data_IF_060791046596
#
_entry.id   IF_060791046596
#
_cell.length_a   1.000
_cell.length_b   1.000
_cell.length_c   1.000
_cell.angle_alpha   90.00
_cell.angle_beta   90.00
_cell.angle_gamma   90.00
#
_symmetry.space_group_name_H-M   'P 1'
#
loop_
_entity.id
_entity.type
_entity.pdbx_description
1 polymer ?
#
# COMPACT_ATOMS: atom_id res chain seq x y z
N UNK A 1 -7.47 3.37 -49.79
CA UNK A 1 -7.85 2.74 -48.11
C UNK A 1 -6.85 3.08 -47.39
N UNK A 2 -6.70 4.26 -46.00
CA UNK A 2 -6.14 4.48 -45.14
C UNK A 2 -6.21 3.43 -44.19
N UNK A 3 -5.50 2.60 -43.97
CA UNK A 3 -5.47 1.81 -42.20
C UNK A 3 -4.57 3.06 -41.14
N UNK A 4 -5.72 3.39 -40.77
CA UNK A 4 -5.64 4.42 -39.23
C UNK A 4 -5.11 3.69 -37.81
N UNK A 5 -3.87 3.79 -38.04
CA UNK A 5 -3.09 2.97 -36.94
C UNK A 5 -3.72 3.38 -35.33
N UNK A 6 -4.36 2.45 -34.27
CA UNK A 6 -4.57 3.36 -33.20
C UNK A 6 -3.12 3.66 -32.88
N UNK A 7 -3.23 4.90 -31.15
CA UNK A 7 -1.96 5.18 -30.75
C UNK A 7 -1.74 4.16 -30.01
N UNK A 8 -0.63 3.88 -29.40
CA UNK A 8 0.28 3.13 -28.81
C UNK A 8 -0.51 3.02 -27.23
N UNK A 9 -1.24 4.42 -26.65
CA UNK A 9 -0.97 5.10 -25.65
C UNK A 9 -1.68 4.43 -24.49
N UNK A 10 -1.68 2.84 -24.59
CA UNK A 10 -2.22 1.58 -23.76
C UNK A 10 -1.49 1.11 -22.98
N UNK A 11 -0.39 1.68 -22.30
CA UNK A 11 0.52 1.02 -21.72
C UNK A 11 0.89 1.69 -20.46
N UNK A 12 -0.62 0.80 -19.83
CA UNK A 12 -0.37 1.00 -18.16
C UNK A 12 -0.02 1.61 -17.78
N UNK A 13 0.23 2.82 -16.34
CA UNK A 13 0.65 3.31 -16.02
C UNK A 13 0.76 2.33 -14.54
N UNK A 14 2.66 2.45 -14.91
CA UNK A 14 3.01 1.36 -13.34
C UNK A 14 2.83 2.70 -12.22
N UNK A 15 2.70 1.71 -11.21
CA UNK A 15 2.52 2.76 -10.13
C UNK A 15 3.94 2.51 -9.01
N UNK A 16 4.57 3.82 -9.92
CA UNK A 16 5.85 4.52 -9.73
C UNK A 16 5.75 5.28 -8.25
N UNK A 17 5.62 4.80 -7.28
CA UNK A 17 6.50 5.50 -6.15
C UNK A 17 6.88 4.99 -5.30
N UNK A 18 8.22 5.01 -4.99
CA UNK A 18 9.58 4.27 -4.77
C UNK A 18 9.72 5.24 -3.63
N UNK A 19 9.29 6.55 -2.85
CA UNK A 19 9.23 7.36 -2.11
C UNK A 19 8.64 6.81 -0.49
N UNK A 20 9.26 6.71 0.85
CA UNK A 20 8.46 6.67 1.95
C UNK A 20 7.80 7.24 2.29
N UNK A 21 6.30 6.81 2.14
CA UNK A 21 4.97 7.70 2.30
C UNK A 21 4.68 7.29 3.68
N UNK A 22 5.01 6.96 4.73
CA UNK A 22 4.55 6.95 6.28
C UNK A 22 5.14 6.19 6.85
N UNK A 23 5.58 6.50 8.11
CA UNK A 23 6.28 6.01 8.82
C UNK A 23 5.29 5.09 10.20
N UNK A 24 5.17 4.29 10.57
CA UNK A 24 4.33 3.71 11.29
C UNK A 24 5.48 3.44 12.94
N UNK A 25 4.82 4.29 13.88
CA UNK A 25 5.56 3.98 15.25
C UNK A 25 4.50 3.58 16.10
N UNK A 26 4.38 2.36 16.79
CA UNK A 26 3.83 1.29 17.11
C UNK A 26 3.74 0.76 18.63
N UNK A 27 4.77 0.13 17.90
CA UNK A 27 5.79 -0.76 18.88
C UNK A 27 6.69 -0.79 19.56
N UNK A 28 7.36 -1.21 20.28
CA UNK A 28 8.70 -0.98 21.04
C UNK A 28 9.65 -2.59 20.57
N UNK A 29 8.86 -3.32 20.26
CA UNK A 29 9.11 -4.92 19.88
C UNK A 29 9.44 -5.17 18.56
N UNK A 30 9.72 -5.90 18.13
CA UNK A 30 9.19 -6.96 16.95
C UNK A 30 8.31 -7.17 16.74
N UNK A 31 7.83 -6.36 15.13
CA UNK A 31 6.19 -5.77 14.76
C UNK A 31 6.09 -7.48 13.30
N UNK A 32 4.83 -7.54 13.57
CA UNK A 32 4.32 -8.42 12.74
C UNK A 32 3.38 -7.41 11.69
N UNK A 33 2.93 -7.80 10.48
CA UNK A 33 2.09 -6.70 10.06
C UNK A 33 1.19 -7.12 9.17
N UNK A 34 -0.43 -7.35 9.02
CA UNK A 34 -0.99 -7.48 7.85
C UNK A 34 -1.85 -6.33 7.34
N UNK A 35 -2.17 -6.39 6.14
CA UNK A 35 -3.16 -5.45 5.51
C UNK A 35 -4.00 -6.12 4.77
N UNK A 36 -5.55 -5.68 4.92
CA UNK A 36 -6.96 -5.47 4.58
C UNK A 36 -6.57 -5.63 2.80
N UNK A 37 -7.12 -6.41 1.92
CA UNK A 37 -7.28 -6.36 0.06
C UNK A 37 -7.63 -5.25 0.16
N UNK A 38 -8.96 -4.64 0.84
CA UNK A 38 -9.16 -3.29 0.21
C UNK A 38 -8.28 -1.93 0.72
N UNK A 39 -7.13 -2.35 1.32
CA UNK A 39 -6.17 -1.41 1.80
C UNK A 39 -6.17 -0.31 2.64
N UNK A 40 -6.97 -0.69 3.76
CA UNK A 40 -8.31 0.59 4.00
C UNK A 40 -7.90 0.24 5.79
N UNK A 41 -7.13 -0.88 5.60
CA UNK A 41 -6.99 -1.63 7.47
C UNK A 41 -5.31 -1.93 7.67
N UNK A 42 -4.92 -1.42 8.25
CA UNK A 42 -3.69 -2.29 9.11
C UNK A 42 -3.48 -2.54 10.32
N UNK A 43 -3.65 -3.96 10.43
CA UNK A 43 -3.18 -4.42 12.01
C UNK A 43 -1.35 -4.85 12.24
N UNK A 44 -1.29 -4.12 13.32
CA UNK A 44 0.16 -4.97 13.70
C UNK A 44 -0.07 -5.41 14.84
N UNK A 45 0.66 -6.40 15.19
CA UNK A 45 1.12 -7.07 16.38
C UNK A 45 2.21 -7.15 17.12
N UNK A 46 2.62 -7.22 18.35
CA UNK A 46 4.20 -7.09 18.72
C UNK A 46 4.33 -8.07 20.09
N UNK A 47 5.46 -8.17 20.27
CA UNK A 47 5.97 -9.05 21.57
C UNK A 47 5.36 -8.20 23.32
N UNK A 48 5.27 -7.20 22.81
CA UNK A 48 4.01 -6.46 23.90
C UNK A 48 3.23 -7.07 24.27
N UNK A 49 2.38 -7.77 23.85
CA UNK A 49 1.14 -8.39 23.76
C UNK A 49 -0.15 -7.42 23.35
N UNK A 50 0.58 -6.61 22.66
CA UNK A 50 -0.90 -5.71 21.92
C UNK A 50 -0.62 -5.82 20.73
N UNK A 51 -1.78 -5.56 20.27
CA UNK A 51 -2.40 -5.48 18.88
C UNK A 51 -3.44 -3.95 18.37
N UNK A 52 -2.56 -3.13 17.46
CA UNK A 52 -3.18 -1.80 16.94
C UNK A 52 -3.83 -2.00 15.33
N UNK A 53 -4.77 -1.12 15.39
CA UNK A 53 -5.38 -1.16 14.36
C UNK A 53 -5.41 0.63 13.75
N UNK A 54 -5.36 0.70 12.73
CA UNK A 54 -5.34 1.87 12.21
C UNK A 54 -5.86 1.93 10.12
N UNK A 55 -6.83 3.28 10.65
CA UNK A 55 -7.26 3.40 9.07
C UNK A 55 -6.78 4.16 8.21
N UNK A 56 -6.06 3.56 7.39
CA UNK A 56 -5.86 4.73 6.38
C UNK A 56 -6.94 5.96 5.59
N UNK A 57 -6.75 6.91 5.91
CA UNK A 57 -6.98 8.13 5.25
C UNK A 57 -6.53 8.34 3.96
N UNK A 58 -7.44 8.44 3.18
CA UNK A 58 -6.84 9.13 1.46
C UNK A 58 -7.20 10.75 2.01
#
# INVERSE_FOLDING_TARGET
METKAAPIDQFFNDVVSTGLIATLTCHTYRVYLAVSPDGQTIVTGAGDETLRLLSMKA
#
